data_IF_619452886249
#
_entry.id   IF_619452886249
#
_cell.length_a   1.000
_cell.length_b   1.000
_cell.length_c   1.000
_cell.angle_alpha   90.00
_cell.angle_beta   90.00
_cell.angle_gamma   90.00
#
_symmetry.space_group_name_H-M   'P 1'
#
loop_
_entity.id
_entity.type
_entity.pdbx_description
1 polymer ?
#
# COMPACT_ATOMS: atom_id res chain seq x y z
N UNK A 1 20.11 7.34 -7.78
CA UNK A 1 18.63 8.16 -8.28
C UNK A 1 18.08 8.78 -7.45
N UNK A 2 17.69 10.12 -7.82
CA UNK A 2 17.21 11.31 -7.29
C UNK A 2 15.37 10.69 -7.74
N UNK A 3 14.63 10.96 -7.42
CA UNK A 3 13.35 10.67 -6.98
C UNK A 3 12.64 11.93 -7.96
N UNK A 4 12.43 11.81 -9.00
CA UNK A 4 11.61 13.22 -9.97
C UNK A 4 10.63 13.45 -9.29
N UNK A 5 9.98 14.81 -9.11
CA UNK A 5 9.10 15.49 -8.51
C UNK A 5 7.69 14.69 -8.67
N UNK A 6 7.33 14.28 -9.93
CA UNK A 6 6.34 12.99 -10.50
C UNK A 6 6.51 11.89 -9.44
N UNK A 7 7.45 11.31 -9.17
CA UNK A 7 7.69 10.49 -8.44
C UNK A 7 7.24 10.34 -7.30
N UNK A 8 6.99 11.74 -6.85
CA UNK A 8 7.09 12.21 -5.19
C UNK A 8 5.90 12.55 -5.35
N UNK A 9 4.87 12.53 -5.80
CA UNK A 9 3.55 12.73 -5.91
C UNK A 9 3.05 11.64 -5.68
N UNK A 10 3.30 10.64 -7.04
CA UNK A 10 3.12 9.34 -6.63
C UNK A 10 3.34 8.36 -5.55
N UNK A 11 4.17 8.55 -4.45
CA UNK A 11 4.85 8.20 -3.38
C UNK A 11 3.55 9.23 -2.27
N UNK A 12 3.29 10.51 -2.60
CA UNK A 12 2.39 10.93 -1.24
C UNK A 12 1.09 10.58 -1.51
N UNK A 13 0.75 9.80 -2.45
CA UNK A 13 -0.55 9.26 -2.77
C UNK A 13 -0.73 7.88 -2.58
N UNK A 14 0.40 7.22 -2.79
CA UNK A 14 0.50 5.86 -2.13
C UNK A 14 0.18 5.62 0.23
N UNK A 15 1.01 7.25 0.25
CA UNK A 15 0.96 7.23 1.36
C UNK A 15 -0.99 7.68 2.01
N UNK A 16 -1.05 8.38 1.51
CA UNK A 16 -2.38 8.95 1.37
C UNK A 16 -3.70 7.39 1.45
N UNK A 17 -3.52 6.38 0.46
CA UNK A 17 -4.08 5.10 -0.16
C UNK A 17 -4.03 4.48 1.30
N UNK A 18 -2.97 4.52 1.80
CA UNK A 18 -2.74 3.36 2.96
C UNK A 18 -3.43 3.58 4.24
N UNK A 19 -3.32 5.39 4.41
CA UNK A 19 -4.02 5.82 5.35
C UNK A 19 -5.86 5.91 5.62
N UNK A 20 -6.13 5.92 3.88
CA UNK A 20 -7.48 5.28 3.63
C UNK A 20 -7.45 4.33 4.09
N UNK A 21 -6.95 3.21 3.96
CA UNK A 21 -6.98 1.67 4.19
C UNK A 21 -6.84 1.41 5.87
N UNK A 22 -6.08 1.78 6.58
CA UNK A 22 -6.23 2.18 8.08
C UNK A 22 -7.51 2.84 8.55
N UNK A 23 -7.94 3.60 8.03
CA UNK A 23 -9.63 4.32 8.62
C UNK A 23 -10.53 2.99 8.01
N UNK A 24 -10.30 2.36 7.01
CA UNK A 24 -11.46 0.73 6.89
C UNK A 24 -11.38 0.02 7.60
N UNK A 25 -9.96 -0.28 7.83
CA UNK A 25 -9.56 -1.56 9.22
C UNK A 25 -10.20 -0.92 10.85
N UNK A 26 -10.15 0.71 11.11
CA UNK A 26 -10.20 1.14 12.15
C UNK A 26 -11.73 0.62 12.02
N UNK A 27 -12.81 1.06 10.93
CA UNK A 27 -14.18 0.84 11.20
C UNK A 27 -14.68 -0.44 11.45
N UNK A 28 -13.75 -1.38 10.85
CA UNK A 28 -14.25 -2.81 11.11
C UNK A 28 -13.82 -3.23 12.45
N UNK A 29 -13.40 -2.55 13.52
CA UNK A 29 -12.75 -2.72 14.58
C UNK A 29 -11.27 -3.08 14.63
N UNK A 30 -10.50 -3.30 13.49
CA UNK A 30 -9.16 -3.29 13.75
C UNK A 30 -8.22 -2.65 14.37
N UNK A 31 -6.89 -3.04 14.48
CA UNK A 31 -5.84 -2.38 14.97
C UNK A 31 -4.66 -2.40 13.58
N UNK A 32 -4.60 -0.92 13.56
CA UNK A 32 -3.77 -0.42 12.89
C UNK A 32 -2.34 -1.67 12.72
N UNK A 33 -1.69 -1.53 14.36
CA UNK A 33 -0.41 -2.25 14.81
C UNK A 33 -0.62 -3.92 14.13
N UNK A 34 -1.95 -4.62 13.87
CA UNK A 34 -2.09 -5.82 13.10
C UNK A 34 -1.41 -5.76 12.03
N UNK A 35 -1.12 -4.94 11.51
CA UNK A 35 -0.87 -4.55 9.72
C UNK A 35 0.43 -4.02 9.55
N UNK A 36 1.29 -4.84 9.98
CA UNK A 36 2.79 -4.28 10.23
C UNK A 36 3.49 -3.68 8.52
N UNK A 37 2.86 -4.91 7.22
CA UNK A 37 2.75 -3.96 5.59
C UNK A 37 2.51 -2.52 5.52
N UNK A 38 1.43 -2.27 6.50
CA UNK A 38 0.64 -0.89 6.22
C UNK A 38 2.22 0.20 6.16
N UNK A 39 2.80 0.05 7.58
CA UNK A 39 3.72 1.05 8.01
C UNK A 39 5.06 0.76 6.97
N UNK A 40 5.52 -0.50 6.54
CA UNK A 40 6.29 -0.46 5.64
C UNK A 40 6.47 0.06 4.67
N UNK A 41 4.78 -0.23 3.66
CA UNK A 41 4.37 0.59 2.75
C UNK A 41 4.87 1.97 2.67
N UNK A 42 4.40 2.48 3.90
CA UNK A 42 3.90 4.35 3.98
C UNK A 42 5.48 4.61 4.54
N UNK A 43 6.19 3.61 5.33
CA UNK A 43 7.83 4.33 5.55
C UNK A 43 8.68 4.58 4.15
N UNK A 44 8.09 3.42 3.12
CA UNK A 44 9.09 3.44 2.07
C UNK A 44 8.55 4.58 0.99
N UNK A 45 7.07 4.49 1.29
CA UNK A 45 6.54 6.01 0.25
C UNK A 45 7.29 7.23 0.79
N UNK A 46 6.96 7.18 2.06
CA UNK A 46 7.90 8.53 2.85
C UNK A 46 9.25 9.11 2.39
N UNK A 47 10.21 8.25 2.40
CA UNK A 47 10.96 8.17 2.14
C UNK A 47 11.50 8.65 0.95
N UNK A 48 10.61 8.17 -0.20
CA UNK A 48 10.84 7.89 -1.74
C UNK A 48 11.65 7.08 -2.29
N UNK A 49 11.39 5.68 -1.20
CA UNK A 49 12.44 4.67 -1.42
C UNK A 49 12.35 3.96 -3.04
N UNK A 50 12.67 4.24 -3.86
CA UNK A 50 12.48 3.83 -5.18
C UNK A 50 13.15 2.29 -5.39
N UNK A 51 14.17 2.06 -4.73
CA UNK A 51 14.97 0.81 -4.31
C UNK A 51 14.14 0.21 -3.60
N UNK A 52 13.30 0.38 -2.61
CA UNK A 52 12.47 -0.32 -1.47
C UNK A 52 11.15 -1.17 -2.86
N UNK A 53 10.74 0.04 -4.17
CA UNK A 53 9.73 -0.34 -4.26
C UNK A 53 9.19 -1.86 -5.27
N UNK A 54 10.49 -2.38 -5.35
CA UNK A 54 10.13 -3.75 -5.71
C UNK A 54 9.36 -5.19 -4.66
N UNK A 55 9.43 -4.33 -3.79
CA UNK A 55 9.19 -5.39 -2.35
C UNK A 55 7.26 -5.24 -1.87
N UNK A 56 6.79 -3.81 -2.88
CA UNK A 56 5.18 -3.18 -2.42
C UNK A 56 4.07 -4.18 -2.95
N UNK A 57 4.46 -5.04 -4.01
CA UNK A 57 3.62 -6.29 -4.48
C UNK A 57 3.34 -7.71 -3.18
N UNK A 58 4.65 -7.85 -2.79
CA UNK A 58 4.30 -8.48 -1.57
C UNK A 58 4.06 -8.35 -0.30
N UNK A 59 4.29 -6.64 -0.05
CA UNK A 59 3.51 -6.31 1.14
C UNK A 59 2.03 -6.04 0.99
N UNK A 60 1.66 -5.84 -0.25
CA UNK A 60 -0.15 -5.72 -0.83
C UNK A 60 -0.39 -7.07 -0.60
N UNK A 61 -0.09 -8.15 -1.60
CA UNK A 61 -0.44 -9.35 -0.99
C UNK A 61 -0.48 -9.84 -0.19
N UNK A 62 0.40 -9.46 1.30
CA UNK A 62 0.33 -10.08 2.64
C UNK A 62 -0.53 -9.24 3.29
N UNK A 63 -0.97 -8.05 3.04
CA UNK A 63 -2.49 -7.43 3.32
C UNK A 63 -3.48 -8.23 2.59
N UNK A 64 -3.74 -8.27 1.41
CA UNK A 64 -4.70 -9.26 1.03
C UNK A 64 -5.18 -10.22 1.47
N UNK A 65 -4.01 -11.28 2.17
CA UNK A 65 -4.16 -12.68 2.76
C UNK A 65 -4.58 -12.38 4.17
N UNK A 66 -4.08 -11.36 5.18
CA UNK A 66 -4.62 -11.12 6.18
C UNK A 66 -5.85 -10.56 6.56
N UNK A 67 -6.39 -9.97 5.64
CA UNK A 67 -7.73 -9.07 5.79
C UNK A 67 -8.57 -10.58 5.25
N UNK A 68 -8.25 -11.70 4.34
CA UNK A 68 -9.38 -12.56 3.85
C UNK A 68 -9.10 -13.44 4.98
N UNK A 69 -8.07 -13.81 5.37
CA UNK A 69 -7.77 -14.69 6.92
C UNK A 69 -8.86 -14.21 8.09
N UNK A 70 -9.11 -12.81 8.26
CA UNK A 70 -9.82 -12.25 9.57
C UNK A 70 -11.26 -12.02 8.99
N UNK A 71 -11.33 -12.50 7.62
CA UNK A 71 -12.67 -12.14 7.26
C UNK A 71 -13.16 -10.81 7.20
N UNK A 72 -12.76 -10.29 7.37
CA UNK A 72 -12.75 -8.59 7.47
C UNK A 72 -12.66 -7.58 6.06
N UNK A 73 -12.53 -8.78 4.80
CA UNK A 73 -11.44 -7.87 3.91
C UNK A 73 -13.22 -7.76 2.96
N UNK A 74 -13.43 -6.49 2.68
CA UNK A 74 -14.49 -5.67 1.90
C UNK A 74 -14.00 -5.17 0.42
N UNK A 75 -15.26 -4.52 -0.51
CA UNK A 75 -14.97 -3.93 -1.79
C UNK A 75 -14.18 -2.65 -1.66
N UNK A 76 -14.68 -2.05 -0.74
CA UNK A 76 -13.67 -0.57 -0.27
C UNK A 76 -12.09 -0.56 0.16
N UNK A 77 -11.66 -2.01 0.61
CA UNK A 77 -10.60 -2.45 0.94
C UNK A 77 -9.68 -2.73 -0.19
N UNK A 78 -10.11 -3.84 -1.19
CA UNK A 78 -9.79 -3.99 -2.21
C UNK A 78 -9.71 -3.10 -3.27
N UNK A 79 -10.28 -2.13 -3.37
CA UNK A 79 -10.33 -0.50 -3.83
C UNK A 79 -9.00 0.03 -3.99
N UNK A 80 -8.70 -0.33 -2.73
CA UNK A 80 -7.58 0.41 -2.18
C UNK A 80 -6.23 -0.01 -2.46
N UNK A 81 -6.14 -1.39 -2.30
CA UNK A 81 -5.24 -2.25 -2.72
C UNK A 81 -4.91 -2.28 -4.36
N UNK A 82 -5.98 -2.11 -5.19
CA UNK A 82 -5.81 -2.08 -6.55
C UNK A 82 -5.08 -0.31 -6.97
N UNK A 83 -5.64 0.55 -5.84
CA UNK A 83 -4.78 1.89 -6.40
C UNK A 83 -3.57 1.61 -5.67
N UNK A 84 -3.54 0.99 -4.68
CA UNK A 84 -1.43 0.99 -4.64
C UNK A 84 -0.71 0.05 -5.49
N UNK A 85 -1.49 -1.03 -6.06
CA UNK A 85 -0.86 -1.62 -7.55
C UNK A 85 -0.52 -0.77 -8.70
N UNK A 86 -1.91 0.15 -8.61
CA UNK A 86 -1.66 1.03 -9.98
C UNK A 86 -0.34 1.97 -9.71
N UNK A 87 -0.76 2.60 -8.53
CA UNK A 87 0.61 3.38 -8.58
C UNK A 87 1.94 2.49 -8.41
N UNK A 88 2.05 1.65 -7.97
CA UNK A 88 3.47 0.72 -8.28
C UNK A 88 3.58 0.95 -9.70
N UNK A 89 2.61 0.39 -10.58
CA UNK A 89 3.10 0.22 -12.09
C UNK A 89 3.44 1.82 -12.62
N UNK A 90 3.23 2.54 -12.12
CA UNK A 90 3.15 4.51 -12.60
C UNK A 90 4.33 4.62 -11.69
N UNK A 91 4.97 3.84 -10.61
CA UNK A 91 6.60 4.29 -10.17
C UNK A 91 7.27 3.34 -10.95
N UNK A 92 7.01 2.98 -11.69
CA UNK A 92 8.18 2.14 -12.87
C UNK A 92 7.90 0.58 -12.03
N UNK A 93 7.06 -0.07 -11.32
CA UNK A 93 6.86 -1.26 -11.02
C UNK A 93 7.07 -2.37 -12.10
N UNK A 94 7.17 -3.58 -12.07
CA UNK A 94 7.04 -4.41 -12.89
C UNK A 94 6.04 -4.91 -12.68
N UNK A 95 4.96 -5.65 -13.83
CA UNK A 95 3.50 -6.11 -13.51
C UNK A 95 3.83 -7.18 -12.86
N UNK A 96 2.89 -7.50 -12.02
CA UNK A 96 2.53 -8.40 -10.88
C UNK A 96 1.69 -9.43 -11.91
N UNK A 97 2.08 -10.76 -12.13
CA UNK A 97 2.11 -11.94 -12.87
C UNK A 97 0.65 -12.26 -12.20
#
# INVERSE_FOLDING_TARGET
>A
MACTDEQKQLFASLVDTMNDLVGLLRKVGEDEMSYKSISKIKNMAKNNDINGLHKLPKYLDGLYTVMNDNKIYTRSMGLKLDKAYDLYEQLGGEPVA
#
